data_IF_394484174964
#
_entry.id   IF_394484174964
#
_cell.length_a   1.000
_cell.length_b   1.000
_cell.length_c   1.000
_cell.angle_alpha   90.00
_cell.angle_beta   90.00
_cell.angle_gamma   90.00
#
_symmetry.space_group_name_H-M   'P 1'
#
loop_
_entity.id
_entity.type
_entity.pdbx_description
1 polymer ?
#
# COMPACT_ATOMS: atom_id res chain seq x y z
N UNK A 1 10.55 -14.67 1.38
CA UNK A 1 10.38 -15.92 2.53
C UNK A 1 11.62 -15.39 3.38
N UNK A 2 11.47 -15.14 4.38
CA UNK A 2 10.99 -15.33 5.61
C UNK A 2 10.80 -13.90 6.47
N UNK A 3 10.01 -13.32 6.59
CA UNK A 3 9.72 -11.99 7.84
C UNK A 3 9.04 -13.22 9.05
N UNK A 4 9.61 -13.23 10.06
CA UNK A 4 8.99 -14.18 10.98
C UNK A 4 8.56 -12.78 11.90
N UNK A 5 7.12 -13.09 11.73
CA UNK A 5 6.31 -12.58 13.14
C UNK A 5 5.87 -14.20 13.84
N UNK A 6 6.68 -14.23 15.02
CA UNK A 6 6.05 -15.14 15.62
C UNK A 6 6.28 -14.20 17.25
N UNK A 7 4.81 -13.60 17.34
CA UNK A 7 4.51 -13.24 18.64
C UNK A 7 4.81 -14.30 19.37
N UNK A 8 5.50 -14.95 20.26
CA UNK A 8 4.98 -15.94 21.14
C UNK A 8 3.97 -15.57 22.41
N UNK A 9 3.10 -16.55 22.54
CA UNK A 9 2.21 -16.00 23.48
C UNK A 9 2.81 -15.58 25.06
N UNK A 10 3.81 -15.16 25.03
CA UNK A 10 4.31 -14.94 26.68
C UNK A 10 5.01 -13.74 26.67
N UNK A 11 4.73 -12.59 25.62
CA UNK A 11 5.25 -11.20 26.08
C UNK A 11 6.89 -11.32 25.81
N UNK A 12 7.51 -12.57 25.29
CA UNK A 12 9.02 -12.56 25.23
C UNK A 12 9.28 -11.67 23.87
N UNK A 13 10.28 -10.08 24.54
CA UNK A 13 11.04 -10.15 23.56
C UNK A 13 12.06 -10.99 22.26
N UNK A 14 11.85 -10.51 21.07
CA UNK A 14 12.86 -11.25 20.35
C UNK A 14 13.68 -11.00 19.56
N UNK A 15 14.63 -11.09 19.45
CA UNK A 15 16.00 -10.39 18.92
C UNK A 15 16.44 -10.76 17.39
N UNK A 16 16.93 -10.14 16.46
CA UNK A 16 17.34 -10.58 15.03
C UNK A 16 19.12 -10.86 15.96
N UNK A 17 19.90 -11.95 15.40
CA UNK A 17 21.19 -12.18 15.50
C UNK A 17 21.84 -12.11 13.80
N UNK A 18 22.73 -11.39 13.33
CA UNK A 18 23.84 -11.55 12.52
C UNK A 18 24.59 -11.86 12.53
N UNK A 19 24.92 -13.06 12.00
CA UNK A 19 26.28 -14.10 12.30
C UNK A 19 27.52 -13.93 10.94
N UNK A 20 28.45 -14.33 10.61
CA UNK A 20 29.49 -14.61 10.06
C UNK A 20 29.36 -15.69 9.86
N UNK A 21 29.81 -16.91 9.06
CA UNK A 21 30.48 -18.01 8.97
C UNK A 21 31.59 -17.98 8.11
N UNK A 22 32.12 -17.99 8.92
CA UNK A 22 33.79 -18.79 8.24
C UNK A 22 34.22 -20.27 8.76
N UNK A 23 34.76 -20.80 7.94
CA UNK A 23 34.41 -22.64 8.16
C UNK A 23 34.53 -22.99 8.76
N UNK A 24 33.60 -23.63 9.29
CA UNK A 24 33.88 -25.15 9.53
C UNK A 24 32.60 -25.99 9.41
N UNK A 25 32.53 -26.40 7.85
CA UNK A 25 32.05 -27.75 7.01
C UNK A 25 31.86 -28.72 8.04
N UNK A 26 30.86 -29.22 9.11
CA UNK A 26 29.80 -30.64 8.86
C UNK A 26 28.73 -30.35 9.60
N UNK A 27 27.96 -31.31 8.51
CA UNK A 27 26.21 -31.32 8.69
C UNK A 27 25.54 -30.75 9.90
N UNK A 28 24.82 -30.04 10.04
CA UNK A 28 23.10 -30.02 10.62
C UNK A 28 21.88 -30.69 10.15
N UNK A 29 21.57 -31.82 10.01
CA UNK A 29 19.91 -32.08 9.70
C UNK A 29 19.26 -31.40 10.92
N UNK A 30 18.46 -31.44 10.09
CA UNK A 30 17.06 -30.97 10.68
C UNK A 30 16.47 -29.71 9.60
N UNK A 31 14.94 -30.43 9.16
CA UNK A 31 13.98 -28.92 8.67
C UNK A 31 14.43 -27.75 8.32
N UNK A 32 14.67 -27.29 7.04
CA UNK A 32 14.65 -26.25 6.73
C UNK A 32 14.23 -24.80 7.23
N UNK A 33 15.46 -23.94 6.93
CA UNK A 33 15.18 -22.73 7.56
C UNK A 33 15.03 -21.72 5.91
N UNK A 34 13.79 -21.52 5.68
CA UNK A 34 13.63 -20.31 4.80
C UNK A 34 14.04 -18.97 4.27
N UNK A 35 15.51 -19.11 5.02
CA UNK A 35 16.05 -18.10 4.37
C UNK A 35 18.03 -18.72 4.48
N UNK A 36 17.91 -19.54 3.83
CA UNK A 36 19.33 -20.18 3.19
C UNK A 36 19.57 -19.05 1.49
N UNK A 37 20.18 -18.09 1.51
CA UNK A 37 20.75 -17.97 0.41
C UNK A 37 22.22 -18.00 0.00
N UNK A 38 22.71 -19.00 -0.81
CA UNK A 38 24.25 -19.26 -0.92
C UNK A 38 25.15 -18.09 -1.40
N UNK A 39 24.65 -17.17 -1.56
CA UNK A 39 25.49 -16.09 -2.08
C UNK A 39 25.74 -15.15 -0.69
N UNK A 40 25.48 -15.24 0.19
CA UNK A 40 25.50 -14.36 1.35
C UNK A 40 25.83 -14.76 2.69
N UNK A 41 27.47 -14.62 2.48
CA UNK A 41 28.16 -14.74 3.97
C UNK A 41 27.42 -14.26 5.14
N UNK A 42 26.29 -14.09 5.19
CA UNK A 42 25.74 -14.16 6.72
C UNK A 42 24.75 -14.67 6.99
N UNK A 43 24.12 -15.12 8.08
CA UNK A 43 23.01 -15.72 8.55
C UNK A 43 22.43 -14.77 9.19
N UNK A 44 20.63 -14.71 9.38
CA UNK A 44 19.81 -13.81 10.35
C UNK A 44 19.09 -14.86 11.39
N UNK A 45 19.29 -15.10 12.69
CA UNK A 45 18.58 -15.62 13.68
C UNK A 45 17.50 -15.19 14.39
N UNK A 46 16.50 -15.56 14.79
CA UNK A 46 15.41 -15.29 15.63
C UNK A 46 15.42 -15.67 17.24
N UNK A 47 15.71 -15.04 18.27
CA UNK A 47 16.00 -15.59 19.43
C UNK A 47 15.01 -14.94 20.49
N UNK A 48 14.25 -15.10 21.64
CA UNK A 48 13.54 -15.10 22.85
C UNK A 48 14.57 -14.71 23.81
N UNK A 49 14.33 -13.27 24.53
CA UNK A 49 15.40 -13.50 25.55
C UNK A 49 16.07 -14.16 26.40
N UNK A 50 15.26 -15.34 26.63
CA UNK A 50 15.07 -16.10 28.05
C UNK A 50 16.66 -17.49 26.88
N UNK A 51 16.69 -17.34 25.91
CA UNK A 51 17.22 -18.54 24.89
C UNK A 51 18.63 -17.44 24.06
N UNK A 52 18.63 -16.75 24.26
CA UNK A 52 19.93 -15.29 23.78
C UNK A 52 20.75 -15.64 24.23
N UNK A 53 21.28 -15.71 25.47
CA UNK A 53 22.34 -15.85 26.25
C UNK A 53 23.27 -17.39 25.97
N UNK A 54 22.17 -18.23 25.41
CA UNK A 54 22.46 -19.54 25.17
C UNK A 54 22.93 -19.84 23.97
N UNK A 55 22.53 -19.09 22.78
CA UNK A 55 22.39 -19.31 21.75
C UNK A 55 23.86 -18.32 21.01
N UNK A 56 23.67 -17.20 21.70
CA UNK A 56 24.85 -16.50 21.75
C UNK A 56 26.31 -17.01 22.32
N UNK A 57 26.42 -17.88 23.13
CA UNK A 57 27.61 -18.47 23.55
C UNK A 57 27.95 -19.60 22.80
N UNK A 58 26.62 -20.58 21.95
CA UNK A 58 26.76 -21.24 21.41
C UNK A 58 27.11 -20.78 19.77
N UNK A 59 26.59 -19.85 19.26
CA UNK A 59 27.60 -19.61 17.99
C UNK A 59 28.76 -18.99 18.25
N UNK A 60 29.48 -18.40 19.76
CA UNK A 60 30.53 -18.24 19.49
C UNK A 60 31.29 -19.54 20.25
N UNK A 61 30.97 -20.44 20.77
CA UNK A 61 31.93 -21.79 20.79
C UNK A 61 32.24 -22.42 19.40
N UNK A 62 31.52 -22.37 18.81
CA UNK A 62 31.00 -22.62 17.12
C UNK A 62 32.05 -21.54 15.95
N UNK A 63 32.74 -21.19 16.85
CA UNK A 63 33.45 -19.89 15.95
C UNK A 63 33.13 -19.15 15.02
N UNK A 64 31.48 -18.74 15.46
CA UNK A 64 31.01 -17.59 14.42
C UNK A 64 30.98 -16.50 15.47
N UNK A 65 31.09 -15.46 14.85
CA UNK A 65 31.27 -13.90 15.27
C UNK A 65 29.64 -13.53 14.59
N UNK A 66 29.10 -13.29 16.17
CA UNK A 66 27.79 -12.42 16.04
C UNK A 66 28.12 -10.81 16.28
N UNK A 67 27.36 -10.06 14.27
CA UNK A 67 27.73 -8.92 14.25
C UNK A 67 27.13 -7.77 14.79
N UNK A 68 25.88 -8.08 15.00
CA UNK A 68 24.82 -7.17 15.25
C UNK A 68 23.75 -7.85 16.08
N UNK A 69 23.45 -7.39 16.96
CA UNK A 69 21.98 -8.04 17.98
C UNK A 69 20.98 -6.80 17.63
N UNK A 70 19.82 -6.75 17.25
CA UNK A 70 18.93 -6.13 17.03
C UNK A 70 17.40 -6.31 17.68
N UNK A 71 16.76 -5.62 18.48
CA UNK A 71 15.25 -5.92 19.17
C UNK A 71 14.48 -6.26 17.62
N UNK A 72 13.63 -6.95 17.64
CA UNK A 72 13.12 -7.11 16.58
C UNK A 72 11.96 -6.00 16.05
N UNK A 73 11.49 -5.21 17.16
CA UNK A 73 10.73 -4.12 16.99
C UNK A 73 11.61 -2.60 16.48
N UNK A 74 12.83 -2.68 16.75
CA UNK A 74 13.75 -1.68 16.35
C UNK A 74 14.28 -2.42 14.75
N UNK A 75 14.54 -3.55 14.44
CA UNK A 75 14.58 -4.09 13.09
C UNK A 75 13.45 -3.56 11.85
N UNK A 76 12.17 -3.74 12.25
CA UNK A 76 11.36 -3.07 11.40
C UNK A 76 11.23 -1.81 10.97
N UNK A 77 11.26 -1.17 12.01
CA UNK A 77 11.51 0.71 11.38
C UNK A 77 12.70 0.88 10.67
N UNK A 78 14.20 0.62 11.39
CA UNK A 78 15.72 0.83 10.50
C UNK A 78 15.56 0.53 9.40
N UNK A 79 14.76 -0.95 8.87
CA UNK A 79 14.54 -1.35 7.33
C UNK A 79 13.64 -0.02 6.60
N UNK A 80 12.47 -0.12 7.14
CA UNK A 80 11.38 0.81 6.52
C UNK A 80 12.08 1.99 6.07
N UNK A 81 12.90 2.90 7.32
CA UNK A 81 13.62 4.01 7.27
C UNK A 81 14.55 3.74 5.75
N UNK A 82 15.45 3.12 5.30
CA UNK A 82 15.91 3.03 4.73
C UNK A 82 15.08 2.50 3.00
N UNK A 83 13.82 2.50 2.54
CA UNK A 83 12.98 2.02 1.78
C UNK A 83 12.39 3.69 1.80
N UNK A 84 12.42 4.45 2.36
CA UNK A 84 11.72 5.82 2.46
C UNK A 84 10.25 5.59 2.73
N UNK A 85 9.87 4.92 4.07
CA UNK A 85 8.52 4.30 4.48
C UNK A 85 8.10 5.20 5.62
N UNK A 86 9.69 6.37 6.19
CA UNK A 86 9.18 6.55 7.64
C UNK A 86 7.58 7.07 8.35
N UNK A 87 7.17 8.00 7.20
CA UNK A 87 5.61 7.90 7.08
C UNK A 87 4.60 7.50 7.32
N UNK A 88 4.89 6.36 6.95
CA UNK A 88 3.80 4.70 7.08
C UNK A 88 4.48 3.64 7.88
N UNK A 89 5.56 3.73 8.72
CA UNK A 89 6.11 2.81 9.51
C UNK A 89 5.83 3.30 10.72
N UNK A 90 5.63 4.40 11.25
CA UNK A 90 5.02 4.47 12.46
C UNK A 90 3.91 4.47 12.53
N UNK A 91 2.75 4.11 12.92
CA UNK A 91 1.57 3.75 13.40
C UNK A 91 0.90 4.51 11.89
N UNK A 92 0.02 4.11 11.30
CA UNK A 92 -0.63 4.74 10.35
C UNK A 92 -1.29 6.22 11.05
N UNK A 93 -1.03 7.27 10.46
CA UNK A 93 -1.32 8.78 11.20
C UNK A 93 -3.12 8.27 10.86
N UNK A 94 -3.66 7.99 10.85
CA UNK A 94 -5.55 7.42 10.37
C UNK A 94 -5.77 9.02 10.89
N UNK A 95 -6.23 9.72 9.71
CA UNK A 95 -7.05 11.09 9.99
C UNK A 95 -8.33 10.82 9.98
N UNK A 96 -8.90 11.09 11.32
CA UNK A 96 -10.40 10.61 11.84
C UNK A 96 -10.87 11.74 11.60
N UNK A 97 -12.38 11.83 11.65
CA UNK A 97 -13.33 12.98 11.80
C UNK A 97 -14.17 12.65 12.92
N UNK A 98 -13.58 13.74 14.17
CA UNK A 98 -14.65 13.83 15.19
C UNK A 98 -15.33 14.73 15.21
N UNK A 99 -16.86 14.72 16.11
CA UNK A 99 -17.70 15.37 16.41
C UNK A 99 -17.65 16.80 16.46
N UNK A 100 -16.67 16.47 17.44
CA UNK A 100 -16.09 17.74 18.02
C UNK A 100 -14.81 18.75 17.57
N UNK A 101 -14.72 18.65 16.07
CA UNK A 101 -13.68 18.84 15.35
C UNK A 101 -13.42 20.11 14.86
N UNK A 102 -12.46 21.07 15.02
CA UNK A 102 -12.40 22.38 15.21
C UNK A 102 -12.12 22.77 13.47
N UNK A 103 -12.19 24.00 12.75
CA UNK A 103 -12.54 24.20 11.69
C UNK A 103 -11.06 24.25 11.06
N UNK A 104 -10.09 24.40 11.90
CA UNK A 104 -8.67 23.69 11.23
C UNK A 104 -8.39 22.37 10.87
N UNK A 105 -8.58 21.94 11.77
CA UNK A 105 -8.63 20.10 11.74
C UNK A 105 -9.71 19.46 10.61
N UNK A 106 -10.73 20.00 10.44
CA UNK A 106 -11.21 19.62 8.89
C UNK A 106 -10.77 20.37 7.98
N UNK A 107 -9.67 21.35 7.72
CA UNK A 107 -9.43 21.92 6.68
C UNK A 107 -8.22 20.85 6.44
N UNK A 108 -7.65 20.10 7.86
CA UNK A 108 -6.17 19.23 7.38
C UNK A 108 -7.48 17.74 7.24
N UNK A 109 -8.50 17.38 7.54
CA UNK A 109 -9.06 15.92 6.91
C UNK A 109 -8.99 16.36 5.02
N UNK A 110 -9.86 17.50 4.77
CA UNK A 110 -9.83 17.94 3.58
C UNK A 110 -8.47 17.84 2.91
N UNK A 111 -7.06 18.36 3.38
CA UNK A 111 -6.37 18.63 2.44
C UNK A 111 -5.72 16.98 2.51
N UNK A 112 -5.93 15.78 3.87
CA UNK A 112 -5.34 14.89 3.93
C UNK A 112 -6.05 13.77 2.91
N UNK A 113 -7.20 14.37 2.96
CA UNK A 113 -8.30 13.18 1.73
C UNK A 113 -7.51 13.64 0.32
N UNK A 114 -7.54 14.81 -0.01
CA UNK A 114 -7.17 15.30 -1.38
C UNK A 114 -6.22 14.51 -1.92
N UNK A 115 -4.74 15.08 -1.16
CA UNK A 115 -3.25 13.90 -0.83
C UNK A 115 -3.69 12.30 -1.07
N UNK A 116 -4.46 11.43 -0.49
CA UNK A 116 -4.72 10.13 -0.30
C UNK A 116 -5.33 10.13 -1.98
N UNK A 117 -6.40 10.70 -2.26
CA UNK A 117 -7.38 10.11 -3.00
C UNK A 117 -6.50 11.21 -4.52
N UNK A 118 -5.72 11.66 -4.99
CA UNK A 118 -5.01 12.19 -6.11
C UNK A 118 -3.74 11.72 -5.86
N UNK A 119 -3.19 11.15 -4.80
CA UNK A 119 -1.99 9.95 -5.45
C UNK A 119 -0.84 10.81 -5.07
N UNK A 120 -0.71 11.88 -3.96
CA UNK A 120 0.04 13.17 -3.38
C UNK A 120 0.31 14.42 -4.77
N UNK A 121 -0.81 13.92 -5.72
CA UNK A 121 -0.46 15.19 -6.70
C UNK A 121 -1.05 16.59 -5.99
N UNK A 122 -0.42 17.58 -6.72
CA UNK A 122 -0.72 19.17 -5.93
C UNK A 122 -1.74 19.10 -7.23
N UNK A 123 -3.26 19.63 -6.55
CA UNK A 123 -4.49 20.33 -7.11
C UNK A 123 -4.84 21.49 -6.57
N UNK A 124 -4.52 22.61 -7.62
CA UNK A 124 -4.77 24.02 -7.93
C UNK A 124 -6.21 23.83 -6.86
N UNK A 125 -5.93 25.36 -6.56
CA UNK A 125 -7.73 25.42 -5.72
C UNK A 125 -8.73 26.19 -7.07
N UNK A 126 -8.26 26.28 -7.84
CA UNK A 126 -9.35 26.62 -9.15
C UNK A 126 -9.71 25.01 -9.32
N UNK A 127 -9.46 24.26 -9.27
CA UNK A 127 -9.45 22.47 -9.72
C UNK A 127 -10.34 22.02 -7.96
N UNK A 128 -10.32 22.57 -6.91
CA UNK A 128 -10.97 22.07 -5.94
C UNK A 128 -12.59 21.59 -5.90
N UNK A 129 -13.02 20.88 -5.29
CA UNK A 129 -14.57 20.99 -5.09
C UNK A 129 -15.11 21.47 -4.25
N UNK A 130 -15.21 23.04 -4.35
CA UNK A 130 -15.93 23.72 -3.37
C UNK A 130 -17.12 23.02 -3.10
N UNK A 131 -17.97 22.41 -3.50
CA UNK A 131 -19.22 22.00 -3.17
C UNK A 131 -19.32 21.00 -2.25
N UNK A 132 -18.26 20.31 -3.18
CA UNK A 132 -18.01 18.70 -1.54
C UNK A 132 -17.15 19.14 -0.39
N UNK A 133 -16.56 20.20 -0.47
CA UNK A 133 -16.14 20.32 0.66
C UNK A 133 -16.76 21.05 1.70
N UNK A 134 -18.30 22.15 1.09
CA UNK A 134 -18.66 22.85 1.63
C UNK A 134 -19.80 21.85 2.43
N UNK A 135 -19.95 20.40 1.74
CA UNK A 135 -21.24 19.69 2.13
C UNK A 135 -20.50 19.08 3.61
N UNK A 136 -18.74 18.27 3.54
CA UNK A 136 -18.25 18.23 4.65
C UNK A 136 -18.04 19.18 5.83
N UNK A 137 -18.08 20.10 5.28
CA UNK A 137 -17.68 21.36 6.42
C UNK A 137 -19.30 21.48 6.68
N UNK A 138 -20.32 21.40 6.87
CA UNK A 138 -21.37 21.25 7.60
C UNK A 138 -21.95 19.99 7.96
N UNK A 139 -21.27 19.35 7.67
CA UNK A 139 -21.80 17.59 8.22
C UNK A 139 -22.45 16.76 7.87
N UNK A 140 -23.09 17.59 6.43
CA UNK A 140 -24.00 17.06 5.61
C UNK A 140 -23.79 15.45 5.35
N UNK A 141 -22.28 15.45 4.96
CA UNK A 141 -21.73 14.04 4.05
C UNK A 141 -20.90 13.37 5.35
N UNK A 142 -20.51 12.02 5.15
CA UNK A 142 -19.58 11.26 6.13
C UNK A 142 -17.82 11.59 4.55
N UNK A 143 -16.76 11.37 5.72
CA UNK A 143 -15.39 11.01 4.80
C UNK A 143 -15.53 10.27 3.92
N UNK A 144 -16.42 9.19 4.23
CA UNK A 144 -16.46 8.45 3.00
C UNK A 144 -17.49 8.90 1.75
N UNK A 145 -18.68 9.26 2.03
CA UNK A 145 -19.27 9.83 0.96
C UNK A 145 -18.21 11.08 0.32
N UNK A 146 -17.69 12.06 1.04
CA UNK A 146 -16.81 12.57 0.44
C UNK A 146 -15.98 12.48 -0.41
N UNK A 147 -15.27 11.02 -0.11
CA UNK A 147 -14.26 10.01 -0.64
C UNK A 147 -14.82 9.86 -1.87
N UNK A 148 -16.16 9.63 -2.22
CA UNK A 148 -17.23 9.26 -2.81
C UNK A 148 -17.35 9.85 -3.91
N UNK A 149 -17.28 11.04 -3.91
CA UNK A 149 -17.54 12.70 -4.15
C UNK A 149 -16.30 12.44 -5.12
N UNK A 150 -15.38 13.01 -4.83
CA UNK A 150 -14.06 12.93 -4.79
C UNK A 150 -13.79 11.95 -6.16
N UNK A 151 -13.98 10.79 -5.78
CA UNK A 151 -13.61 9.79 -7.11
C UNK A 151 -14.52 9.71 -8.14
N UNK A 152 -15.57 10.10 -8.05
CA UNK A 152 -16.76 10.78 -8.80
C UNK A 152 -16.50 11.44 -10.15
N UNK A 153 -15.75 12.48 -9.58
CA UNK A 153 -15.24 13.89 -10.03
C UNK A 153 -14.69 13.59 -11.49
N UNK A 154 -15.19 15.11 -12.27
CA UNK A 154 -14.06 14.71 -13.62
C UNK A 154 -12.79 15.43 -13.43
N UNK A 155 -12.55 15.70 -11.77
CA UNK A 155 -10.68 16.24 -11.97
C UNK A 155 -10.19 14.89 -11.92
N UNK A 156 -11.04 14.03 -11.07
CA UNK A 156 -10.11 12.19 -10.96
C UNK A 156 -10.05 11.36 -12.16
N UNK A 157 -11.28 11.66 -12.94
CA UNK A 157 -11.60 10.96 -14.50
C UNK A 157 -10.62 11.45 -15.11
N UNK A 158 -10.37 13.11 -15.55
CA UNK A 158 -8.81 13.29 -16.16
C UNK A 158 -7.55 12.99 -15.96
N UNK A 159 -6.99 12.87 -14.99
CA UNK A 159 -6.19 12.47 -13.94
C UNK A 159 -5.37 11.25 -14.36
N UNK A 160 -6.91 10.08 -14.10
CA UNK A 160 -6.31 8.39 -13.40
C UNK A 160 -7.53 8.29 -15.07
N UNK A 161 -8.59 8.13 -15.28
CA UNK A 161 -9.31 6.99 -16.09
C UNK A 161 -8.66 7.48 -17.55
N UNK A 162 -9.09 8.63 -17.84
CA UNK A 162 -8.90 8.79 -19.73
C UNK A 162 -7.09 8.83 -19.84
N UNK A 163 -6.44 9.10 -18.74
CA UNK A 163 -4.47 9.19 -19.02
C UNK A 163 -3.96 7.80 -18.94
N UNK A 164 -4.43 6.48 -18.48
CA UNK A 164 -4.25 5.31 -18.27
C UNK A 164 -5.06 4.03 -18.35
N UNK A 165 -4.33 2.59 -18.75
CA UNK A 165 -5.09 1.66 -19.59
C UNK A 165 -6.11 1.36 -18.32
N UNK A 166 -6.82 0.52 -18.14
CA UNK A 166 -8.54 -0.17 -17.41
C UNK A 166 -7.02 -0.88 -16.23
N UNK A 167 -6.57 -2.03 -16.72
CA UNK A 167 -5.83 -2.50 -15.21
C UNK A 167 -4.97 -1.50 -14.25
N UNK A 168 -4.59 -0.64 -14.83
CA UNK A 168 -3.63 0.56 -14.17
C UNK A 168 -4.49 1.29 -13.38
N UNK A 169 -5.87 1.48 -14.21
CA UNK A 169 -7.37 2.37 -13.30
C UNK A 169 -7.11 1.76 -12.37
N UNK A 170 -7.84 0.69 -12.40
CA UNK A 170 -7.81 -0.59 -11.28
C UNK A 170 -6.88 -0.25 -9.90
N UNK A 171 -5.76 -0.70 -10.60
CA UNK A 171 -4.63 -0.75 -9.68
C UNK A 171 -4.64 0.53 -8.96
N UNK A 172 -5.07 1.79 -9.04
CA UNK A 172 -4.39 3.59 -9.03
C UNK A 172 -5.72 2.93 -7.73
N UNK A 173 -7.11 2.80 -8.18
CA UNK A 173 -8.82 2.73 -7.31
C UNK A 173 -8.08 2.22 -6.25
N UNK A 174 -7.69 1.03 -5.93
CA UNK A 174 -6.94 0.19 -5.50
C UNK A 174 -6.20 0.47 -4.14
N UNK A 175 -5.24 1.60 -4.78
CA UNK A 175 -4.70 2.71 -4.12
C UNK A 175 -4.83 3.66 -3.36
N UNK A 176 -6.22 3.81 -4.39
CA UNK A 176 -6.68 5.40 -3.30
C UNK A 176 -7.24 5.25 -2.39
N UNK A 177 -8.30 4.62 -2.82
CA UNK A 177 -9.57 4.04 -2.16
C UNK A 177 -8.91 3.01 -0.93
N UNK A 178 -8.59 2.27 -1.49
CA UNK A 178 -8.72 0.90 -0.35
C UNK A 178 -7.32 1.03 0.39
N UNK A 179 -6.28 1.67 -0.01
CA UNK A 179 -4.94 1.83 0.68
C UNK A 179 -3.97 0.58 0.33
N UNK A 180 -4.41 -0.32 -0.45
CA UNK A 180 -3.73 -1.68 -0.99
C UNK A 180 -3.38 -1.90 -2.50
N UNK A 181 -2.09 -3.02 -3.30
CA UNK A 181 -2.28 -3.38 -4.58
C UNK A 181 -3.73 -4.39 -4.61
N UNK A 182 -4.12 -4.50 -5.74
CA UNK A 182 -4.59 -5.76 -5.78
C UNK A 182 -3.96 -7.03 -5.56
N UNK A 183 -4.53 -8.10 -4.82
CA UNK A 183 -3.70 -9.40 -4.67
C UNK A 183 -3.74 -10.33 -5.64
N UNK A 184 -4.95 -10.81 -6.25
CA UNK A 184 -4.83 -11.17 -7.87
C UNK A 184 -5.11 -10.77 -8.61
N UNK A 185 -5.24 -10.80 -9.84
CA UNK A 185 -5.91 -10.32 -11.26
C UNK A 185 -6.91 -10.84 -11.58
N UNK A 186 -7.50 -12.16 -10.74
CA UNK A 186 -9.27 -12.10 -10.60
C UNK A 186 -10.34 -10.89 -10.26
N UNK A 187 -9.63 -10.03 -8.95
CA UNK A 187 -10.08 -8.62 -8.62
C UNK A 187 -10.18 -7.85 -9.66
N UNK A 188 -8.66 -7.43 -10.70
CA UNK A 188 -8.54 -6.20 -11.52
C UNK A 188 -9.90 -7.10 -12.92
N UNK A 189 -9.95 -8.55 -12.87
CA UNK A 189 -11.07 -8.88 -13.81
C UNK A 189 -12.37 -8.52 -13.74
N UNK A 190 -12.71 -8.75 -11.96
CA UNK A 190 -14.43 -8.62 -11.88
C UNK A 190 -14.21 -7.01 -11.99
N UNK A 191 -13.41 -6.19 -11.13
CA UNK A 191 -13.63 -4.34 -11.64
C UNK A 191 -13.80 -4.35 -12.86
N UNK A 192 -12.94 -4.73 -13.69
CA UNK A 192 -13.15 -4.85 -15.03
C UNK A 192 -14.63 -5.33 -15.78
N UNK A 193 -15.43 -6.13 -15.22
CA UNK A 193 -16.08 -6.51 -16.14
C UNK A 193 -17.68 -5.91 -15.52
N UNK A 194 -17.96 -4.99 -13.90
CA UNK A 194 -18.68 -4.32 -13.65
C UNK A 194 -18.37 -3.20 -13.96
N UNK A 195 -17.30 -2.60 -14.61
CA UNK A 195 -17.32 -1.76 -15.01
C UNK A 195 -17.59 -1.38 -16.44
N UNK A 196 -17.77 -2.65 -16.97
CA UNK A 196 -18.34 -2.93 -18.69
C UNK A 196 -19.44 -3.27 -18.58
N UNK A 197 -20.43 -3.76 -17.70
CA UNK A 197 -21.62 -4.08 -17.56
C UNK A 197 -21.96 -2.58 -16.96
N UNK A 198 -21.87 -2.37 -16.13
CA UNK A 198 -22.89 -1.06 -15.26
C UNK A 198 -22.08 0.28 -15.22
N UNK A 199 -21.05 0.53 -15.62
CA UNK A 199 -20.03 1.88 -15.88
C UNK A 199 -19.35 2.32 -14.40
N UNK A 200 -18.78 3.48 -14.57
CA UNK A 200 -17.77 3.55 -14.08
C UNK A 200 -18.21 4.14 -12.81
N UNK A 201 -20.11 4.83 -12.61
CA UNK A 201 -20.14 5.18 -11.23
C UNK A 201 -19.92 4.17 -10.22
N UNK A 202 -20.75 3.05 -11.01
CA UNK A 202 -21.00 1.60 -9.90
C UNK A 202 -19.46 0.93 -9.65
N UNK A 203 -18.37 0.93 -10.45
CA UNK A 203 -17.06 0.40 -10.09
C UNK A 203 -17.21 1.27 -8.39
N UNK A 204 -16.96 2.51 -9.04
CA UNK A 204 -16.08 3.34 -8.04
C UNK A 204 -16.94 2.60 -6.51
N UNK A 205 -18.37 2.89 -6.57
CA UNK A 205 -19.66 2.47 -5.57
C UNK A 205 -18.68 0.81 -5.05
N UNK A 206 -18.46 0.35 -5.83
CA UNK A 206 -18.46 -1.05 -5.69
C UNK A 206 -16.55 -1.07 -4.40
N UNK A 207 -15.71 -0.31 -4.53
CA UNK A 207 -14.87 -0.50 -3.57
C UNK A 207 -15.24 0.40 -2.55
N UNK A 208 -15.61 1.30 -2.25
CA UNK A 208 -16.06 1.70 -1.37
C UNK A 208 -17.71 1.48 -0.46
N UNK A 209 -18.37 0.65 -1.32
CA UNK A 209 -19.75 -0.04 -0.23
C UNK A 209 -19.00 -1.58 0.09
N UNK A 210 -17.75 -1.92 -0.12
CA UNK A 210 -17.19 -2.54 0.43
C UNK A 210 -16.63 -2.96 1.96
N UNK A 211 -17.15 -4.39 2.48
CA UNK A 211 -17.31 -4.21 3.43
C UNK A 211 -15.72 -4.12 3.74
N UNK A 212 -15.20 -4.72 3.45
CA UNK A 212 -13.39 -3.90 3.59
C UNK A 212 -13.09 -2.87 3.63
N UNK A 213 -13.85 -1.75 3.05
CA UNK A 213 -13.48 -0.34 3.18
C UNK A 213 -14.23 -0.10 4.79
N UNK A 214 -15.12 -0.70 4.86
CA UNK A 214 -16.50 -0.29 6.39
C UNK A 214 -15.42 -0.80 7.65
N UNK A 215 -14.41 -1.71 7.27
CA UNK A 215 -14.21 -2.70 8.50
C UNK A 215 -12.66 -1.90 8.62
N UNK A 216 -12.36 -1.15 7.67
CA UNK A 216 -10.70 -0.50 7.70
C UNK A 216 -10.97 1.22 8.14
N UNK A 217 -11.68 1.84 7.59
CA UNK A 217 -11.88 3.09 7.69
C UNK A 217 -13.30 3.58 8.25
N UNK A 218 -14.31 2.67 7.84
CA UNK A 218 -16.05 3.09 8.53
C UNK A 218 -16.49 4.17 7.64
N UNK A 219 -16.82 5.52 8.31
CA UNK A 219 -17.35 6.61 8.05
C UNK A 219 -16.78 7.71 7.70
N UNK A 220 -15.56 7.60 9.36
CA UNK A 220 -14.93 8.95 9.80
C UNK A 220 -13.88 8.85 9.29
N UNK A 221 -12.90 8.00 9.15
CA UNK A 221 -11.81 7.82 8.95
C UNK A 221 -11.36 7.80 7.54
N UNK A 222 -10.38 9.08 6.97
CA UNK A 222 -9.81 9.23 5.56
C UNK A 222 -8.91 7.92 5.12
N UNK A 223 -9.33 7.33 4.42
CA UNK A 223 -7.97 5.99 3.48
C UNK A 223 -6.52 6.67 3.53
N UNK A 224 -6.08 5.92 3.99
CA UNK A 224 -4.47 5.94 4.56
C UNK A 224 -3.96 4.13 3.70
N UNK A 225 -2.34 4.32 3.44
CA UNK A 225 -2.09 3.06 3.27
C UNK A 225 -1.91 2.04 4.55
N UNK A 226 -2.25 1.33 4.15
CA UNK A 226 -2.55 0.01 5.21
C UNK A 226 -2.03 -1.39 5.02
N UNK A 227 -0.99 -1.67 3.99
CA UNK A 227 -0.20 -2.69 4.00
C UNK A 227 0.73 -3.32 3.91
N UNK A 228 1.26 -1.99 4.92
CA UNK A 228 2.56 -2.05 5.79
C UNK A 228 2.39 -3.13 6.93
N UNK A 229 1.22 -3.03 7.73
CA UNK A 229 1.03 -3.51 8.95
C UNK A 229 -0.14 -4.73 8.16
N UNK A 230 0.13 -6.05 8.74
CA UNK A 230 0.18 -7.35 8.40
C UNK A 230 -1.37 -7.24 9.06
N UNK A 231 -2.21 -7.81 7.68
CA UNK A 231 -3.29 -7.89 7.92
C UNK A 231 -3.87 -9.50 7.54
N UNK A 232 -5.06 -10.19 8.23
CA UNK A 232 -5.49 -11.67 8.20
C UNK A 232 -5.58 -11.39 7.01
N UNK A 233 -5.34 -12.45 5.62
CA UNK A 233 -5.90 -12.53 4.23
C UNK A 233 -4.96 -11.76 3.73
N UNK A 234 -3.97 -11.15 3.94
CA UNK A 234 -2.96 -10.46 2.55
C UNK A 234 -2.18 -11.45 2.41
N UNK A 235 -2.00 -11.51 1.22
CA UNK A 235 -0.96 -12.31 -0.16
C UNK A 235 0.01 -11.47 0.59
N UNK A 236 1.10 -12.44 0.37
CA UNK A 236 2.46 -12.24 0.81
C UNK A 236 3.59 -12.10 -0.26
N UNK A 237 2.90 -12.13 -1.63
CA UNK A 237 2.71 -10.72 -2.68
C UNK A 237 2.84 -9.77 -2.83
N UNK A 238 1.96 -9.11 -1.78
CA UNK A 238 1.39 -8.14 -1.97
C UNK A 238 2.39 -7.17 -1.64
N UNK A 239 3.47 -6.94 -0.74
CA UNK A 239 4.10 -6.25 -0.24
C UNK A 239 5.04 -5.88 -1.24
N UNK A 240 5.27 -6.75 -2.15
CA UNK A 240 6.48 -6.65 -3.44
C UNK A 240 6.00 -5.46 -4.25
N UNK A 241 4.10 -5.59 -4.21
CA UNK A 241 3.51 -5.07 -5.70
C UNK A 241 3.14 -3.76 -4.24
N UNK A 242 2.88 -3.55 -3.58
CA UNK A 242 3.01 -1.99 -2.51
C UNK A 242 3.77 -1.27 -2.83
N UNK A 243 5.18 -1.76 -2.57
CA UNK A 243 6.54 -0.99 -2.68
C UNK A 243 6.64 -0.23 -4.43
N UNK A 244 6.50 -1.22 -5.03
CA UNK A 244 5.82 -0.61 -6.65
C UNK A 244 4.88 0.25 -6.98
N UNK A 245 4.00 0.42 -5.97
CA UNK A 245 2.86 1.88 -6.09
C UNK A 245 3.22 2.42 -5.22
N UNK A 246 3.93 2.74 -4.37
CA UNK A 246 4.31 3.58 -3.16
C UNK A 246 5.36 4.44 -3.61
N UNK A 247 6.31 3.85 -4.19
CA UNK A 247 7.82 4.61 -4.73
C UNK A 247 8.26 5.84 -3.61
N UNK A 248 7.75 6.17 -2.87
CA UNK A 248 8.17 6.73 -2.01
C UNK A 248 7.25 8.23 -1.10
N UNK A 249 7.67 8.50 -0.37
CA UNK A 249 6.72 10.05 -0.08
C UNK A 249 6.80 11.28 -0.81
N UNK A 250 7.55 11.47 -2.19
CA UNK A 250 7.43 12.24 -3.04
C UNK A 250 7.23 11.77 -4.15
N UNK A 251 6.46 10.58 -4.09
CA UNK A 251 6.03 10.29 -5.66
C UNK A 251 4.77 10.53 -5.76
N UNK A 252 4.50 11.21 -6.96
CA UNK A 252 3.44 11.65 -7.45
C UNK A 252 2.53 10.67 -8.39
N UNK A 253 1.18 10.17 -8.68
CA UNK A 253 0.78 9.22 -9.53
C UNK A 253 0.82 9.58 -10.90
N UNK A 254 0.04 11.28 -10.67
CA UNK A 254 -0.02 11.77 -12.12
C UNK A 254 1.05 11.69 -13.40
N UNK A 255 2.82 11.99 -12.49
CA UNK A 255 3.89 11.87 -13.33
C UNK A 255 4.47 10.36 -13.83
N UNK A 256 3.39 9.50 -13.21
CA UNK A 256 3.52 8.05 -13.78
C UNK A 256 3.07 7.72 -14.63
N UNK A 257 1.11 8.24 -14.83
CA UNK A 257 1.14 7.71 -16.01
C UNK A 257 1.47 8.16 -17.48
N UNK A 258 2.05 9.67 -17.30
CA UNK A 258 2.36 10.08 -18.95
C UNK A 258 3.35 8.98 -19.60
N UNK A 259 4.02 7.97 -19.50
CA UNK A 259 5.00 7.24 -20.30
C UNK A 259 3.84 6.04 -20.54
N UNK A 260 2.29 5.72 -20.15
CA UNK A 260 1.75 4.79 -20.21
C UNK A 260 0.75 5.04 -21.56
N UNK A 261 0.23 3.80 -22.03
CA UNK A 261 -0.01 4.07 -23.83
C UNK A 261 -2.19 4.50 -22.95
N UNK A 262 -1.36 6.04 -23.83
CA UNK A 262 -2.88 6.57 -24.03
C UNK A 262 -3.90 6.64 -24.78
N UNK A 263 -4.94 6.40 -23.91
CA UNK A 263 -6.07 5.88 -24.87
C UNK A 263 -6.80 7.15 -25.65
N UNK A 264 -5.68 7.02 -26.77
CA UNK A 264 -6.06 8.32 -27.99
C UNK A 264 -6.67 7.25 -29.05
N UNK A 265 -8.04 7.23 -28.70
CA UNK A 265 -8.80 7.07 -30.29
C UNK A 265 -9.64 8.27 -30.51
N UNK A 266 -9.11 9.53 -31.61
CA UNK A 266 -10.03 10.43 -31.64
C UNK A 266 -11.22 10.11 -32.38
N UNK A 267 -12.10 10.78 -32.14
CA UNK A 267 -13.56 9.95 -33.27
C UNK A 267 -13.38 10.47 -34.85
N UNK A 268 -11.99 11.13 -35.04
CA UNK A 268 -12.07 11.18 -36.51
C UNK A 268 -10.59 9.91 -37.28
N UNK A 269 -10.50 9.47 -36.31
CA UNK A 269 -9.98 7.96 -36.77
C UNK A 269 -10.54 6.76 -36.98
N UNK A 270 -11.93 6.87 -36.81
CA UNK A 270 -12.72 5.73 -36.94
C UNK A 270 -13.49 6.31 -38.17
N UNK A 271 -13.34 7.50 -39.15
CA UNK A 271 -13.90 7.34 -40.39
C UNK A 271 -12.25 7.13 -41.08
N UNK A 272 -11.60 7.26 -40.94
CA UNK A 272 -10.36 6.77 -42.00
C UNK A 272 -9.69 5.14 -42.19
N UNK A 273 -10.03 4.17 -41.05
CA UNK A 273 -10.16 2.37 -40.94
C UNK A 273 -11.45 1.92 -41.88
N UNK A 274 -12.43 2.69 -41.94
CA UNK A 274 -13.22 2.29 -42.71
C UNK A 274 -13.10 1.89 -44.51
N UNK A 275 -12.31 1.85 -44.80
CA UNK A 275 -11.91 1.91 -46.57
C UNK A 275 -11.57 0.76 -47.12
N UNK A 276 -11.23 0.00 -46.44
CA UNK A 276 -10.17 -1.47 -46.84
C UNK A 276 -11.00 -2.63 -46.75
N UNK A 277 -12.02 -2.65 -46.43
CA UNK A 277 -12.88 -3.89 -46.09
C UNK A 277 -13.77 -4.05 -47.31
N UNK A 278 -13.87 -3.61 -48.75
CA UNK A 278 -14.26 -4.69 -49.63
C UNK A 278 -13.40 -4.74 -51.38
N UNK A 279 -12.53 -5.92 -51.39
CA UNK A 279 -12.79 -6.59 -52.72
C UNK A 279 -12.19 -7.67 -51.80
#
# INVERSE_FOLDING_TARGET
MNLLTSNNSRGGKLFKLTVDPTPATTHLSWSSPETYDPSATTYSLLVSLDRLLNEMTYIKAKGGRIIEVVPADEASVSEQNRLDLTAVGAEPRAVELWSSDSVTDLQTIIAATYKQIFGNTYVLESERLTQAESLLTNRSISVREFVRLLAKSDLYKQRFFYCTSNDRFIELNFKHLLGRPPYNQAEIAEHLDRYQTSGYDADIDSYIDSDEYSQAFGETIVPYWRTFNYQVGQSGGAFGRTLRLYRGEAGSDTNLNRTGQLRKIEPRELLVSGRNLIS
#
